data_IF_461753709846
#
_entry.id   IF_461753709846
#
_cell.length_a   1.000
_cell.length_b   1.000
_cell.length_c   1.000
_cell.angle_alpha   90.00
_cell.angle_beta   90.00
_cell.angle_gamma   90.00
#
_symmetry.space_group_name_H-M   'P 1'
#
loop_
_entity.id
_entity.type
_entity.pdbx_description
1 polymer ?
#
# COMPACT_ATOMS: atom_id res chain seq x y z
N UNK A 1 -22.16 21.19 48.85
CA UNK A 1 -22.17 20.52 48.07
C UNK A 1 -22.92 20.33 46.98
N UNK A 2 -23.70 20.69 46.87
CA UNK A 2 -24.71 20.42 45.54
C UNK A 2 -24.27 21.91 44.34
N UNK A 3 -23.35 22.40 44.54
CA UNK A 3 -22.53 23.36 43.74
C UNK A 3 -21.48 22.73 42.97
N UNK A 4 -20.88 21.48 43.71
CA UNK A 4 -19.43 20.62 43.03
C UNK A 4 -20.26 19.71 42.25
N UNK A 5 -21.58 19.19 42.66
CA UNK A 5 -22.21 18.61 42.08
C UNK A 5 -22.74 18.57 40.93
N UNK A 6 -23.13 20.12 40.65
CA UNK A 6 -23.82 20.81 39.10
C UNK A 6 -22.59 21.08 38.75
N UNK A 7 -21.33 21.29 38.63
CA UNK A 7 -20.45 21.76 38.43
C UNK A 7 -19.66 20.37 37.45
N UNK A 8 -19.81 19.11 38.20
CA UNK A 8 -19.11 17.99 38.00
C UNK A 8 -20.34 17.46 36.54
N UNK A 9 -21.71 17.97 36.67
CA UNK A 9 -22.59 17.72 35.97
C UNK A 9 -22.37 18.58 34.48
N UNK A 10 -22.03 19.90 34.89
CA UNK A 10 -22.00 20.55 33.69
C UNK A 10 -20.46 20.78 32.90
N UNK A 11 -19.62 20.14 33.46
CA UNK A 11 -18.20 19.54 32.93
C UNK A 11 -18.04 18.40 31.99
N UNK A 12 -19.31 17.22 32.52
CA UNK A 12 -19.77 16.02 31.61
C UNK A 12 -20.72 16.90 30.45
N UNK A 13 -21.43 17.33 30.66
CA UNK A 13 -22.42 17.96 29.29
C UNK A 13 -21.03 18.93 28.39
N UNK A 14 -20.67 19.09 28.74
CA UNK A 14 -19.13 20.01 27.66
C UNK A 14 -18.74 18.86 27.36
N UNK A 15 -17.94 17.85 27.76
CA UNK A 15 -17.48 17.19 26.83
C UNK A 15 -18.13 16.56 26.28
N UNK A 16 -19.37 16.04 26.20
CA UNK A 16 -20.09 15.07 25.52
C UNK A 16 -20.29 16.32 24.66
N UNK A 17 -20.34 17.42 24.55
CA UNK A 17 -21.05 18.60 23.58
C UNK A 17 -19.63 18.93 22.47
N UNK A 18 -18.12 18.93 23.29
CA UNK A 18 -16.98 19.30 22.12
C UNK A 18 -16.90 17.69 21.65
N UNK A 19 -17.09 16.96 22.50
CA UNK A 19 -16.63 15.49 21.87
C UNK A 19 -17.57 14.64 20.96
N UNK A 20 -18.44 15.18 21.35
CA UNK A 20 -19.86 14.28 20.72
C UNK A 20 -20.57 14.53 19.18
N UNK A 21 -19.80 15.67 18.35
CA UNK A 21 -20.07 15.66 16.93
C UNK A 21 -19.01 15.34 16.28
N UNK A 22 -19.43 13.65 16.56
CA UNK A 22 -19.15 12.89 15.41
C UNK A 22 -19.02 13.67 13.97
N UNK A 23 -18.74 14.10 13.25
CA UNK A 23 -18.78 14.53 11.57
C UNK A 23 -18.48 13.50 11.36
N UNK A 24 -19.30 12.78 11.51
CA UNK A 24 -19.89 11.38 10.30
C UNK A 24 -19.97 12.66 8.88
N UNK A 25 -19.38 12.21 8.31
CA UNK A 25 -19.94 12.68 6.51
C UNK A 25 -20.95 11.39 6.45
N UNK A 26 -22.06 11.53 6.24
CA UNK A 26 -22.90 10.69 5.91
C UNK A 26 -22.59 10.70 4.10
N UNK A 27 -21.59 10.47 4.00
CA UNK A 27 -20.93 9.68 2.79
C UNK A 27 -22.27 8.94 2.44
N UNK A 28 -22.70 9.17 1.20
CA UNK A 28 -23.61 7.78 0.91
C UNK A 28 -22.94 6.93 0.56
N UNK A 29 -23.14 5.29 1.07
CA UNK A 29 -23.12 4.29 0.47
C UNK A 29 -23.20 4.18 -0.40
N UNK A 30 -22.57 4.94 -1.50
CA UNK A 30 -22.81 4.60 -2.65
C UNK A 30 -21.71 3.77 -3.08
N UNK A 31 -22.07 1.85 -3.40
CA UNK A 31 -20.85 1.21 -3.31
C UNK A 31 -19.82 1.85 -4.14
N UNK A 32 -18.70 1.89 -3.87
CA UNK A 32 -17.35 2.51 -4.11
C UNK A 32 -16.58 1.41 -5.11
N UNK A 33 -17.62 1.40 -6.09
CA UNK A 33 -16.97 0.52 -7.42
C UNK A 33 -16.24 1.23 -8.02
N UNK A 34 -15.14 0.94 -7.71
CA UNK A 34 -14.14 1.58 -8.67
C UNK A 34 -14.52 1.71 -9.84
N UNK A 35 -14.41 2.37 -10.83
CA UNK A 35 -14.20 1.79 -12.39
C UNK A 35 -13.18 0.57 -12.69
N UNK A 36 -13.30 -0.44 -13.19
CA UNK A 36 -12.76 -1.76 -13.40
C UNK A 36 -11.44 -1.03 -14.18
N UNK A 37 -11.22 0.45 -14.76
CA UNK A 37 -10.46 1.03 -15.43
C UNK A 37 -9.67 1.11 -15.63
N UNK A 38 -9.71 1.89 -13.80
CA UNK A 38 -8.26 2.49 -12.89
C UNK A 38 -7.25 1.10 -12.72
N UNK A 39 -7.81 0.06 -12.33
CA UNK A 39 -7.10 -1.42 -12.82
C UNK A 39 -6.73 -1.36 -13.78
N UNK A 40 -7.47 -1.72 -14.96
CA UNK A 40 -6.94 -2.25 -16.16
C UNK A 40 -5.85 -1.20 -16.97
N UNK A 41 -5.09 -0.57 -16.27
CA UNK A 41 -4.11 0.61 -16.64
C UNK A 41 -2.84 0.64 -15.74
N UNK A 42 -2.82 -0.48 -14.25
CA UNK A 42 -1.78 -1.09 -13.85
C UNK A 42 -1.61 -2.28 -14.67
N UNK A 43 -1.26 -2.15 -15.64
CA UNK A 43 -0.39 -2.95 -16.72
C UNK A 43 1.19 -3.60 -15.92
N UNK A 44 0.79 -3.69 -14.79
CA UNK A 44 1.80 -4.84 -14.70
C UNK A 44 2.92 -5.57 -15.51
N UNK A 45 2.00 -5.27 -16.99
CA UNK A 45 2.40 -6.07 -18.25
C UNK A 45 3.86 -5.37 -18.43
N UNK A 46 4.78 -4.90 -18.11
CA UNK A 46 5.84 -4.18 -18.18
C UNK A 46 6.55 -4.05 -16.92
N UNK A 47 6.32 -4.38 -15.72
CA UNK A 47 6.80 -4.44 -14.52
C UNK A 47 7.74 -6.18 -14.93
N UNK A 48 8.45 -6.00 -16.00
CA UNK A 48 9.20 -6.80 -15.80
C UNK A 48 10.69 -6.78 -14.87
N UNK A 49 10.22 -6.59 -13.77
CA UNK A 49 10.68 -7.17 -12.44
C UNK A 49 10.70 -8.30 -12.53
N UNK A 50 12.35 -8.79 -13.01
CA UNK A 50 12.99 -10.04 -12.90
C UNK A 50 12.43 -10.68 -11.35
N UNK A 51 12.11 -11.77 -10.80
CA UNK A 51 11.64 -12.57 -10.21
C UNK A 51 13.10 -12.51 -8.88
N UNK A 52 14.22 -12.29 -9.36
CA UNK A 52 15.92 -12.12 -8.93
C UNK A 52 16.20 -10.92 -8.81
N UNK A 53 16.31 -10.63 -7.14
CA UNK A 53 16.71 -9.30 -7.05
C UNK A 53 18.46 -9.33 -7.15
N UNK A 54 18.65 -8.18 -8.04
CA UNK A 54 19.94 -7.67 -8.45
C UNK A 54 20.99 -7.85 -7.16
N UNK A 55 22.64 -7.92 -6.73
CA UNK A 55 23.39 -7.63 -5.86
C UNK A 55 24.48 -6.46 -6.43
N UNK A 56 24.26 -4.69 -6.04
CA UNK A 56 23.28 -4.67 -4.85
C UNK A 56 21.46 -4.79 -5.20
N UNK A 57 20.89 -4.87 -4.32
CA UNK A 57 19.78 -4.76 -5.10
C UNK A 57 19.18 -3.21 -5.65
N UNK A 58 18.15 -3.27 -6.67
CA UNK A 58 17.76 -2.52 -7.37
C UNK A 58 16.06 -2.50 -7.20
N UNK A 59 15.44 -1.21 -6.89
CA UNK A 59 14.28 -1.21 -7.01
C UNK A 59 13.84 -0.22 -8.34
N UNK A 60 12.43 -0.85 -8.99
CA UNK A 60 11.56 -0.13 -9.65
C UNK A 60 11.49 1.37 -9.20
N UNK A 61 11.71 2.53 -9.43
CA UNK A 61 10.92 3.91 -8.85
C UNK A 61 10.01 4.17 -10.01
N UNK A 62 10.80 5.00 -11.55
CA UNK A 62 9.68 5.55 -12.51
C UNK A 62 9.78 5.18 -13.93
N UNK A 63 9.28 5.38 -14.85
CA UNK A 63 9.15 4.76 -16.32
C UNK A 63 9.64 6.12 -16.79
N UNK A 64 10.34 5.95 -17.93
CA UNK A 64 11.23 7.33 -19.13
C UNK A 64 9.26 7.42 -19.86
N UNK A 65 9.48 8.56 -20.32
CA UNK A 65 8.74 9.29 -21.66
C UNK A 65 8.37 8.31 -22.85
N UNK A 66 9.49 7.89 -23.13
CA UNK A 66 9.72 6.98 -24.36
C UNK A 66 9.50 5.59 -24.67
N UNK A 67 10.14 4.61 -23.61
CA UNK A 67 9.56 3.49 -23.37
C UNK A 67 8.90 2.73 -22.44
N UNK A 68 8.33 3.25 -21.63
CA UNK A 68 7.98 2.76 -20.41
C UNK A 68 8.67 2.06 -19.72
N UNK A 69 9.92 1.75 -19.69
CA UNK A 69 11.04 0.97 -19.25
C UNK A 69 11.37 1.25 -17.41
N UNK A 70 11.06 0.39 -16.70
CA UNK A 70 11.47 0.80 -15.55
C UNK A 70 12.99 1.56 -15.33
N UNK A 71 12.72 2.46 -14.81
CA UNK A 71 14.55 3.06 -14.11
C UNK A 71 14.38 2.49 -12.90
N UNK A 72 15.74 1.78 -12.31
CA UNK A 72 16.11 0.94 -10.97
C UNK A 72 17.22 1.68 -10.29
N UNK A 73 16.69 2.19 -8.75
CA UNK A 73 17.39 2.72 -7.97
C UNK A 73 18.33 1.80 -7.48
N UNK A 74 18.98 2.66 -6.19
CA UNK A 74 19.29 2.14 -5.35
C UNK A 74 18.71 1.43 -4.10
N UNK A 75 18.39 0.53 -3.07
CA UNK A 75 17.61 0.21 -2.18
C UNK A 75 17.36 1.60 -0.69
N UNK A 76 18.36 2.28 -0.80
CA UNK A 76 18.57 3.36 -0.17
C UNK A 76 18.12 4.88 -0.61
N UNK A 77 16.48 4.82 -0.76
CA UNK A 77 15.68 5.54 -1.00
C UNK A 77 14.15 5.87 -0.26
N UNK A 78 14.40 6.60 0.05
CA UNK A 78 12.33 6.54 0.38
C UNK A 78 11.13 6.08 -0.17
N UNK A 79 11.28 5.89 -1.26
CA UNK A 79 10.47 5.26 -2.37
C UNK A 79 10.43 3.62 -2.48
N UNK A 80 11.71 2.98 -1.98
CA UNK A 80 11.97 1.96 -2.04
C UNK A 80 10.97 0.84 -1.41
N UNK A 81 10.23 1.25 -0.09
CA UNK A 81 9.01 0.52 0.36
C UNK A 81 7.88 0.21 -0.45
N UNK A 82 7.52 0.69 -1.93
CA UNK A 82 6.45 1.16 -2.62
C UNK A 82 5.97 -0.14 -3.46
N UNK A 83 7.41 -0.61 -3.93
CA UNK A 83 7.48 -1.64 -4.46
C UNK A 83 7.30 -2.88 -3.72
N UNK A 84 7.54 -3.28 -2.99
CA UNK A 84 7.59 -4.72 -2.33
C UNK A 84 6.00 -4.32 -1.77
N UNK A 85 5.47 -3.22 -0.97
CA UNK A 85 3.97 -3.32 -0.34
C UNK A 85 3.17 -3.21 -1.83
N UNK A 86 3.80 -3.04 -3.15
CA UNK A 86 2.50 -3.05 -3.76
C UNK A 86 2.52 -4.70 -4.48
N UNK A 87 2.99 -5.59 -4.07
CA UNK A 87 3.45 -6.75 -4.14
C UNK A 87 2.62 -7.38 -3.33
N UNK A 88 1.97 -7.39 -2.00
CA UNK A 88 1.10 -7.01 -1.25
C UNK A 88 -0.41 -7.04 -1.81
N UNK A 89 -0.55 -5.86 -2.18
CA UNK A 89 -1.50 -5.42 -2.64
C UNK A 89 -2.38 -6.62 -4.11
N UNK A 90 -0.99 -6.47 -4.67
CA UNK A 90 -1.51 -7.34 -5.95
C UNK A 90 -1.84 -8.49 -5.58
N UNK A 91 -0.88 -9.55 -4.28
CA UNK A 91 -2.41 -10.98 -3.96
C UNK A 91 -3.62 -10.39 -3.19
N UNK A 92 -4.09 -9.23 -2.44
CA UNK A 92 -4.87 -8.89 -2.31
C UNK A 92 -6.02 -8.83 -3.41
N UNK A 93 -6.18 -8.37 -4.11
CA UNK A 93 -6.68 -7.61 -5.29
C UNK A 93 -6.65 -9.12 -6.16
N UNK A 94 -5.54 -10.10 -6.75
CA UNK A 94 -5.85 -11.45 -6.58
C UNK A 94 -6.72 -12.40 -6.37
N UNK A 95 -6.56 -12.12 -4.67
CA UNK A 95 -7.55 -13.27 -3.95
C UNK A 95 -9.02 -12.61 -4.18
N UNK A 96 -9.20 -11.10 -4.32
CA UNK A 96 -10.69 -10.42 -3.81
C UNK A 96 -11.46 -10.81 -4.99
N UNK A 97 -11.03 -10.52 -6.60
CA UNK A 97 -11.59 -10.36 -7.96
C UNK A 97 -11.67 -11.85 -8.41
N UNK A 98 -12.86 -11.85 -9.33
CA UNK A 98 -13.46 -12.87 -10.09
C UNK A 98 -12.47 -13.04 -11.10
N UNK A 99 -11.35 -11.96 -11.27
CA UNK A 99 -10.33 -12.16 -11.99
C UNK A 99 -9.45 -13.34 -11.69
N UNK A 100 -9.71 -14.35 -10.48
CA UNK A 100 -8.67 -14.91 -9.74
C UNK A 100 -9.03 -16.15 -10.57
N UNK A 101 -10.18 -16.19 -11.37
CA UNK A 101 -10.72 -17.33 -11.80
C UNK A 101 -10.76 -17.81 -13.36
N UNK A 102 -10.75 -16.67 -13.91
CA UNK A 102 -10.32 -16.37 -15.37
C UNK A 102 -8.86 -16.05 -15.78
N UNK A 103 -7.77 -15.94 -14.62
CA UNK A 103 -6.46 -16.16 -14.77
C UNK A 103 -5.76 -17.37 -14.43
N UNK A 104 -6.73 -18.33 -13.07
CA UNK A 104 -6.04 -19.58 -12.90
C UNK A 104 -6.83 -20.17 -14.38
N UNK A 105 -7.68 -20.02 -15.32
CA UNK A 105 -8.09 -20.69 -16.39
C UNK A 105 -7.28 -20.55 -17.67
N UNK A 106 -6.80 -19.52 -17.68
CA UNK A 106 -5.79 -18.84 -18.69
C UNK A 106 -4.31 -19.15 -18.79
N UNK A 107 -3.98 -19.75 -17.59
CA UNK A 107 -2.39 -19.76 -17.38
C UNK A 107 -2.32 -21.08 -16.31
N UNK A 108 -1.78 -22.07 -17.56
CA UNK A 108 -1.50 -23.34 -16.47
C UNK A 108 0.02 -23.20 -15.92
N UNK A 109 0.40 -21.82 -15.62
CA UNK A 109 1.77 -21.64 -15.05
C UNK A 109 1.60 -21.47 -14.13
N UNK A 110 2.77 -21.77 -12.94
CA UNK A 110 2.45 -21.58 -10.84
C UNK A 110 2.21 -20.37 -11.03
N UNK A 111 0.73 -20.44 -9.97
CA UNK A 111 0.40 -18.74 -9.73
C UNK A 111 1.78 -18.73 -9.21
N UNK A 112 1.94 -17.30 -8.77
CA UNK A 112 3.32 -16.52 -8.28
C UNK A 112 3.26 -16.00 -7.45
N UNK A 113 3.67 -16.60 -6.21
CA UNK A 113 3.86 -16.14 -4.63
C UNK A 113 4.52 -14.76 -4.64
N UNK A 114 3.16 -13.73 -4.95
CA UNK A 114 3.40 -12.52 -4.59
C UNK A 114 3.81 -12.03 -3.52
N UNK A 115 3.01 -12.85 -1.97
CA UNK A 115 3.83 -12.80 -1.05
C UNK A 115 5.22 -13.24 -0.60
N UNK A 116 5.80 -14.39 -1.14
CA UNK A 116 7.09 -14.40 -1.12
C UNK A 116 7.81 -13.75 -1.55
N UNK A 117 8.02 -12.96 -3.06
CA UNK A 117 8.78 -11.99 -2.94
C UNK A 117 8.29 -10.50 -2.53
N UNK A 118 7.11 -9.84 -2.35
CA UNK A 118 7.34 -8.88 -1.37
C UNK A 118 8.34 -9.23 -0.40
N UNK A 119 8.45 -10.34 0.58
CA UNK A 119 8.56 -10.20 1.72
C UNK A 119 10.53 -10.59 1.14
N UNK A 120 10.85 -11.08 -0.08
CA UNK A 120 12.05 -11.02 -0.49
C UNK A 120 12.95 -9.52 -0.99
N UNK A 121 11.96 -9.10 -1.48
CA UNK A 121 12.39 -7.69 -1.84
C UNK A 121 12.31 -6.36 -0.70
N UNK A 122 11.73 -6.81 0.10
CA UNK A 122 11.69 -6.18 1.55
C UNK A 122 12.90 -6.35 2.15
N UNK A 123 13.56 -7.60 2.60
CA UNK A 123 14.72 -8.25 2.98
C UNK A 123 15.96 -7.32 2.98
N UNK A 124 16.24 -6.94 1.48
CA UNK A 124 17.10 -6.22 1.28
C UNK A 124 17.25 -4.56 2.20
N UNK A 125 16.33 -4.25 2.49
CA UNK A 125 15.84 -2.72 3.44
C UNK A 125 16.40 -3.25 4.28
N UNK A 126 16.41 -4.24 5.17
CA UNK A 126 17.11 -4.81 6.49
C UNK A 126 18.83 -4.29 6.69
N UNK A 127 19.28 -3.99 5.89
CA UNK A 127 20.38 -3.74 5.73
C UNK A 127 20.79 -2.83 5.78
N UNK A 128 19.96 -1.89 5.35
CA UNK A 128 19.49 0.17 5.74
C UNK A 128 19.02 0.76 6.84
N UNK A 129 18.73 -0.34 7.78
CA UNK A 129 18.58 0.12 9.32
C UNK A 129 19.67 0.48 10.58
N UNK A 130 21.01 0.31 9.83
CA UNK A 130 22.04 0.53 10.41
C UNK A 130 22.51 1.75 9.73
N UNK A 131 22.62 1.96 8.40
CA UNK A 131 23.37 2.73 7.61
C UNK A 131 22.30 2.90 6.11
N UNK A 132 21.88 4.56 6.27
CA UNK A 132 20.83 4.88 5.70
C UNK A 132 21.37 6.00 5.40
N UNK A 133 21.17 6.85 4.18
CA UNK A 133 21.15 8.07 3.52
C UNK A 133 19.69 8.86 3.17
N UNK A 134 18.58 8.34 3.93
CA UNK A 134 17.30 8.84 3.58
C UNK A 134 17.14 10.02 4.15
N UNK A 135 17.82 10.13 5.33
CA UNK A 135 17.63 11.20 6.49
C UNK A 135 16.39 11.10 7.09
N UNK A 136 15.34 10.93 6.84
CA UNK A 136 14.10 10.97 7.04
C UNK A 136 13.49 9.85 7.90
N UNK A 137 14.50 9.16 8.33
CA UNK A 137 13.36 7.81 9.55
C UNK A 137 13.81 8.55 10.61
N UNK A 138 13.25 9.55 11.37
CA UNK A 138 12.29 10.31 12.60
C UNK A 138 10.71 9.95 12.80
#
# INVERSE_FOLDING_TARGET
MLLLVALLLFLVTLEQYIFGAEITPKVPTASLVWPPELYRRLSLRNCSTPSIQHAPARYPQYTGHTVGKWKRCSADLWTTGIFPAMLYEIKIQYTATAWSRIWRARRRSSVTDWVRLGRSWSATKVALEVNSHVGHDL
#
